data_IF_165710687183
#
_entry.id   IF_165710687183
#
_cell.length_a   1.000
_cell.length_b   1.000
_cell.length_c   1.000
_cell.angle_alpha   90.00
_cell.angle_beta   90.00
_cell.angle_gamma   90.00
#
_symmetry.space_group_name_H-M   'P 1'
#
loop_
_entity.id
_entity.type
_entity.pdbx_description
1 polymer ?
#
# COMPACT_ATOMS: atom_id res chain seq x y z
N UNK A 1 -4.59 -41.54 32.69
CA UNK A 1 -4.11 -41.80 31.52
C UNK A 1 -4.64 -40.46 30.27
N UNK A 2 -4.14 -39.04 30.19
CA UNK A 2 -5.14 -37.75 30.23
C UNK A 2 -4.34 -37.60 29.04
N UNK A 3 -4.49 -36.99 27.96
CA UNK A 3 -4.51 -35.44 27.00
C UNK A 3 -3.39 -35.64 25.90
N UNK A 4 -2.96 -36.11 25.21
CA UNK A 4 -2.72 -35.27 23.70
C UNK A 4 -3.13 -34.65 22.49
N UNK A 5 -4.85 -34.89 23.29
CA UNK A 5 -5.43 -34.40 22.38
C UNK A 5 -5.79 -32.50 22.65
N UNK A 6 -5.36 -32.33 23.72
CA UNK A 6 -5.97 -30.83 24.22
C UNK A 6 -4.64 -30.11 23.82
N UNK A 7 -3.78 -30.54 23.29
CA UNK A 7 -2.66 -29.18 23.27
C UNK A 7 -2.68 -28.85 21.61
N UNK A 8 -3.48 -29.42 20.72
CA UNK A 8 -3.38 -29.32 19.45
C UNK A 8 -4.47 -27.60 19.07
N UNK A 9 -5.99 -28.02 19.85
CA UNK A 9 -6.69 -26.88 20.05
C UNK A 9 -6.41 -25.60 20.60
N UNK A 10 -5.78 -25.36 21.52
CA UNK A 10 -5.25 -24.35 22.14
C UNK A 10 -4.45 -23.23 21.09
N UNK A 11 -3.69 -23.55 19.53
CA UNK A 11 -3.58 -22.37 18.63
C UNK A 11 -4.16 -22.11 17.95
N UNK A 12 -5.00 -22.05 17.75
CA UNK A 12 -6.00 -21.79 16.67
C UNK A 12 -7.30 -20.77 17.19
N UNK A 13 -7.47 -20.50 18.50
CA UNK A 13 -8.49 -19.64 19.14
C UNK A 13 -7.65 -18.24 19.44
N UNK A 14 -7.80 -17.74 17.57
CA UNK A 14 -7.78 -16.60 17.52
C UNK A 14 -8.82 -15.56 18.11
N UNK A 15 -8.42 -15.11 19.71
CA UNK A 15 -9.41 -13.71 20.33
C UNK A 15 -9.99 -13.14 19.58
N UNK A 16 -11.19 -13.19 18.94
CA UNK A 16 -11.62 -12.40 18.04
C UNK A 16 -12.40 -11.25 18.87
N UNK A 17 -11.90 -9.92 19.11
CA UNK A 17 -12.54 -8.91 19.30
C UNK A 17 -13.74 -8.26 18.60
N UNK A 18 -14.61 -7.78 19.00
CA UNK A 18 -15.38 -6.89 18.56
C UNK A 18 -15.52 -5.83 17.29
N UNK A 19 -13.97 -5.98 16.85
CA UNK A 19 -13.48 -4.94 16.14
C UNK A 19 -13.26 -4.98 14.95
N UNK A 20 -13.09 -6.79 14.56
CA UNK A 20 -12.17 -7.32 13.46
C UNK A 20 -13.66 -6.76 12.00
N UNK A 21 -12.77 -6.61 11.21
CA UNK A 21 -13.22 -6.82 9.57
C UNK A 21 -12.77 -7.65 8.65
N UNK A 22 -13.16 -8.68 8.53
CA UNK A 22 -13.08 -10.17 7.22
C UNK A 22 -13.05 -9.36 6.13
N UNK A 23 -14.00 -8.42 5.66
CA UNK A 23 -14.10 -7.15 4.58
C UNK A 23 -12.26 -6.55 4.66
N UNK A 24 -11.71 -6.33 5.45
CA UNK A 24 -10.91 -5.54 5.54
C UNK A 24 -9.30 -6.78 4.76
N UNK A 25 -9.58 -7.82 5.32
CA UNK A 25 -8.59 -8.62 5.32
C UNK A 25 -8.89 -9.13 3.53
N UNK A 26 -10.12 -9.56 3.12
CA UNK A 26 -10.33 -9.86 1.89
C UNK A 26 -9.61 -8.64 0.89
N UNK A 27 -10.42 -7.44 0.81
CA UNK A 27 -9.70 -6.37 0.16
C UNK A 27 -8.54 -6.57 0.09
N UNK A 28 -7.67 -6.22 0.77
CA UNK A 28 -6.31 -6.36 1.01
C UNK A 28 -5.86 -7.58 0.05
N UNK A 29 -6.11 -8.80 0.57
CA UNK A 29 -5.80 -10.05 0.11
C UNK A 29 -6.32 -9.81 -1.64
N UNK A 30 -7.24 -9.53 -2.34
CA UNK A 30 -7.65 -8.95 -3.65
C UNK A 30 -6.64 -7.98 -4.37
N UNK A 31 -6.00 -6.84 -3.83
CA UNK A 31 -5.42 -5.76 -3.85
C UNK A 31 -3.58 -6.42 -3.92
N UNK A 32 -3.38 -7.10 -3.22
CA UNK A 32 -1.86 -7.95 -3.60
C UNK A 32 -1.53 -8.71 -4.10
N UNK A 33 -2.60 -9.70 -4.93
CA UNK A 33 -2.75 -10.20 -6.06
C UNK A 33 -2.76 -9.40 -7.22
N UNK A 34 -3.19 -8.31 -7.57
CA UNK A 34 -3.20 -7.03 -7.97
C UNK A 34 -2.22 -6.75 -8.60
N UNK A 35 -1.32 -5.57 -6.98
CA UNK A 35 -0.30 -5.48 -6.97
C UNK A 35 0.82 -6.54 -7.86
N UNK A 36 1.18 -7.67 -7.23
CA UNK A 36 1.93 -8.88 -8.00
C UNK A 36 1.78 -8.42 -9.56
N UNK A 37 0.51 -8.74 -10.48
CA UNK A 37 -0.31 -8.54 -11.41
C UNK A 37 0.48 -7.46 -12.44
N UNK A 38 0.49 -6.05 -11.63
CA UNK A 38 1.09 -5.07 -11.96
C UNK A 38 2.48 -5.08 -12.39
N UNK A 39 2.98 -5.47 -11.48
CA UNK A 39 4.89 -5.77 -11.55
C UNK A 39 5.21 -6.98 -12.53
N UNK A 40 4.11 -7.61 -13.09
CA UNK A 40 4.47 -8.89 -13.76
C UNK A 40 3.63 -8.24 -15.46
N UNK A 41 2.53 -8.04 -15.30
CA UNK A 41 2.38 -8.00 -16.64
C UNK A 41 2.44 -6.83 -17.83
N UNK A 42 2.82 -6.29 -18.72
CA UNK A 42 3.43 -5.43 -19.48
C UNK A 42 2.22 -3.93 -19.82
N UNK A 43 2.58 -3.05 -19.88
CA UNK A 43 1.54 -2.14 -20.19
C UNK A 43 0.73 -2.34 -21.33
N UNK A 44 1.94 -2.71 -22.42
CA UNK A 44 0.84 -3.50 -24.12
C UNK A 44 -0.12 -4.26 -23.54
N UNK A 45 -0.27 -5.21 -23.08
CA UNK A 45 -1.52 -6.02 -22.75
C UNK A 45 -2.13 -5.23 -21.41
N UNK A 46 -2.00 -4.63 -20.03
CA UNK A 46 -2.48 -3.84 -19.50
C UNK A 46 -3.72 -2.35 -19.93
N UNK A 47 -2.95 -2.00 -20.98
CA UNK A 47 -4.05 -0.71 -21.52
C UNK A 47 -5.15 -1.55 -22.37
N UNK A 48 -5.02 -2.40 -22.88
CA UNK A 48 -6.04 -2.91 -23.86
C UNK A 48 -7.36 -4.03 -22.98
N UNK A 49 -7.06 -4.38 -22.07
CA UNK A 49 -7.77 -4.80 -21.24
C UNK A 49 -8.54 -4.04 -19.64
N UNK A 50 -8.58 -2.32 -19.48
CA UNK A 50 -9.25 -1.39 -18.78
C UNK A 50 -7.93 -1.44 -17.68
N UNK A 51 -7.17 -1.53 -17.28
CA UNK A 51 -6.76 -1.74 -15.91
C UNK A 51 -6.90 -0.83 -14.79
N UNK A 52 -7.21 0.43 -15.39
CA UNK A 52 -7.34 2.02 -14.52
C UNK A 52 -8.66 1.80 -13.46
N UNK A 53 -9.46 0.69 -13.78
CA UNK A 53 -10.78 0.39 -13.52
C UNK A 53 -10.50 -1.18 -12.37
N UNK A 54 -9.73 -1.59 -12.53
CA UNK A 54 -9.89 -2.90 -11.67
C UNK A 54 -8.57 -3.25 -10.93
N UNK A 55 -7.21 -3.37 -11.75
CA UNK A 55 -6.29 -3.39 -11.26
C UNK A 55 -5.45 -2.03 -10.70
N UNK A 56 -4.99 -0.56 -10.95
CA UNK A 56 -4.79 0.19 -10.88
C UNK A 56 -5.42 0.58 -9.02
N UNK A 57 -6.48 0.50 -9.05
CA UNK A 57 -7.04 1.06 -7.83
C UNK A 57 -6.71 0.29 -6.43
N UNK A 58 -5.34 -0.53 -6.74
CA UNK A 58 -4.60 -1.74 -6.09
C UNK A 58 -4.52 -0.81 -4.50
N UNK A 59 -3.55 0.58 -5.10
CA UNK A 59 -2.97 1.38 -3.97
C UNK A 59 -3.97 2.11 -3.53
N UNK A 60 -4.89 2.85 -4.37
CA UNK A 60 -5.82 3.74 -4.21
C UNK A 60 -6.71 2.71 -2.62
N UNK A 61 -6.80 1.60 -2.93
CA UNK A 61 -7.60 0.71 -2.26
C UNK A 61 -6.54 0.84 -0.84
N UNK A 62 -5.30 0.08 -0.86
CA UNK A 62 -4.47 0.27 0.33
C UNK A 62 -4.64 1.61 1.39
N UNK A 63 -4.35 2.69 0.62
CA UNK A 63 -4.92 4.23 1.00
C UNK A 63 -5.51 4.22 1.76
N UNK A 64 -6.71 3.76 1.00
CA UNK A 64 -8.22 4.11 1.66
C UNK A 64 -8.25 2.84 2.91
N UNK A 65 -8.08 2.03 3.21
CA UNK A 65 -8.17 1.13 3.98
C UNK A 65 -6.50 1.42 5.35
N UNK A 66 -6.24 2.04 4.82
CA UNK A 66 -4.41 2.83 5.90
C UNK A 66 -5.10 3.42 6.63
N UNK A 67 -6.03 4.47 5.79
CA UNK A 67 -6.74 5.54 7.17
C UNK A 67 -7.73 4.72 7.97
N UNK A 68 -8.60 4.22 7.19
CA UNK A 68 -10.18 3.36 8.07
C UNK A 68 -9.40 3.05 8.51
N UNK A 69 -8.41 1.91 8.78
CA UNK A 69 -7.39 0.59 9.83
C UNK A 69 -7.26 1.85 11.33
N UNK A 70 -6.45 3.38 11.01
CA UNK A 70 -6.37 3.86 11.89
C UNK A 70 -7.26 4.40 12.45
N UNK A 71 -8.13 4.75 11.89
CA UNK A 71 -9.27 5.91 12.53
C UNK A 71 -9.97 4.79 13.50
N UNK A 72 -9.98 3.64 13.05
CA UNK A 72 -10.85 2.76 14.06
C UNK A 72 -9.35 2.24 15.00
N UNK A 73 -8.40 1.80 15.45
CA UNK A 73 -7.57 2.03 16.01
C UNK A 73 -7.33 3.27 17.10
N UNK A 74 -7.40 4.60 16.69
CA UNK A 74 -7.49 5.68 17.56
C UNK A 74 -8.70 5.77 18.24
N UNK A 75 -10.02 5.30 17.48
CA UNK A 75 -10.83 5.01 18.18
C UNK A 75 -11.34 4.63 19.46
N UNK A 76 -10.12 3.77 20.19
CA UNK A 76 -10.25 2.77 20.90
C UNK A 76 -9.16 3.33 22.13
N UNK A 77 -8.44 4.52 21.95
CA UNK A 77 -8.33 4.97 23.04
C UNK A 77 -8.58 5.83 23.92
N UNK A 78 -9.20 6.00 24.86
CA UNK A 78 -9.98 6.91 25.99
C UNK A 78 -9.47 8.26 25.61
N UNK A 79 -8.33 8.71 26.09
CA UNK A 79 -7.90 9.89 25.98
C UNK A 79 -7.45 10.40 24.45
N UNK A 80 -8.28 10.99 23.49
CA UNK A 80 -8.19 11.38 22.40
C UNK A 80 -7.22 12.86 22.23
N UNK A 81 -5.81 13.23 22.92
CA UNK A 81 -5.36 14.07 23.10
C UNK A 81 -3.80 13.65 22.24
N UNK A 82 -3.42 14.58 21.87
CA UNK A 82 -2.37 14.18 20.69
C UNK A 82 -1.07 13.64 21.46
N UNK A 83 -0.74 14.23 22.60
CA UNK A 83 -0.25 13.37 23.79
C UNK A 83 0.07 11.75 23.73
N UNK A 84 -1.49 11.59 23.71
CA UNK A 84 -1.57 9.78 24.17
C UNK A 84 -1.77 9.35 22.64
N UNK A 85 -1.76 10.13 21.14
CA UNK A 85 -2.12 9.39 20.05
C UNK A 85 -0.57 9.54 19.74
N UNK A 86 0.52 10.23 19.83
CA UNK A 86 1.68 10.36 19.74
C UNK A 86 2.43 9.36 20.82
N UNK A 87 2.31 8.30 21.77
CA UNK A 87 2.80 7.52 22.74
C UNK A 87 3.67 6.51 22.43
N UNK A 88 4.63 6.40 23.34
CA UNK A 88 5.94 5.77 22.82
C UNK A 88 5.15 4.40 22.64
N UNK A 89 4.37 3.87 23.45
CA UNK A 89 3.32 2.34 22.62
C UNK A 89 3.09 2.41 21.39
N UNK A 90 2.32 3.69 20.66
CA UNK A 90 2.13 4.09 19.55
C UNK A 90 3.42 3.34 18.87
N UNK A 91 4.29 4.33 19.20
CA UNK A 91 6.03 4.17 17.82
C UNK A 91 6.46 2.90 18.41
N UNK A 92 6.25 2.00 19.34
CA UNK A 92 6.93 1.36 19.40
C UNK A 92 6.03 -0.30 19.13
N UNK A 93 5.02 -0.16 18.79
CA UNK A 93 3.82 -0.84 17.91
C UNK A 93 4.20 -0.93 16.38
N UNK A 94 4.10 0.76 16.35
CA UNK A 94 4.42 0.34 14.66
C UNK A 94 6.22 0.42 14.65
N UNK A 95 6.67 0.49 15.19
CA UNK A 95 8.22 0.36 14.78
C UNK A 95 8.52 -1.14 14.74
N UNK A 96 7.91 -2.06 15.47
CA UNK A 96 8.35 -3.62 15.17
C UNK A 96 6.90 -4.23 13.72
N UNK A 97 6.39 -3.44 13.67
CA UNK A 97 5.44 -3.71 12.42
C UNK A 97 5.87 -3.24 10.92
N UNK A 98 6.62 -2.45 10.96
CA UNK A 98 7.21 -1.53 9.64
C UNK A 98 8.28 -1.49 9.50
N UNK A 99 8.78 -0.94 10.49
CA UNK A 99 10.31 -0.71 10.48
C UNK A 99 11.33 -1.98 10.20
N UNK A 100 11.06 -2.71 11.89
CA UNK A 100 11.62 -4.00 11.74
C UNK A 100 11.71 -4.86 10.74
N UNK A 101 10.61 -5.59 10.05
CA UNK A 101 10.60 -6.03 8.68
C UNK A 101 11.71 -5.07 7.67
N UNK A 102 11.31 -4.62 7.23
CA UNK A 102 12.31 -3.08 6.64
C UNK A 102 13.76 -2.95 6.73
N UNK A 103 13.87 -3.14 7.92
CA UNK A 103 15.79 -3.39 8.19
C UNK A 103 15.62 -4.94 7.94
N UNK A 104 15.36 -5.67 7.99
CA UNK A 104 15.57 -7.21 7.97
C UNK A 104 15.33 -7.21 6.28
N UNK A 105 14.28 -6.62 5.48
CA UNK A 105 14.78 -6.31 4.18
C UNK A 105 16.09 -5.78 3.77
N UNK A 106 16.48 -4.51 4.34
CA UNK A 106 17.34 -3.80 3.45
C UNK A 106 18.27 -4.14 3.52
N UNK A 107 18.67 -5.16 4.80
CA UNK A 107 20.29 -5.74 4.88
C UNK A 107 20.00 -7.02 4.26
N UNK A 108 19.35 -8.15 4.22
CA UNK A 108 19.01 -9.14 2.88
C UNK A 108 19.00 -8.79 1.55
N UNK A 109 18.57 -7.97 1.31
CA UNK A 109 18.64 -7.10 -0.13
C UNK A 109 19.73 -6.87 -1.03
N UNK A 110 20.27 -5.77 0.01
CA UNK A 110 21.56 -5.45 0.08
C UNK A 110 22.73 -6.46 -0.17
N UNK A 111 22.91 -7.61 0.52
CA UNK A 111 23.83 -8.56 0.62
C UNK A 111 23.36 -9.55 -0.70
N UNK A 112 22.00 -9.50 -1.37
CA UNK A 112 21.84 -10.02 -1.98
C UNK A 112 22.67 -9.50 -3.31
N UNK A 113 21.74 -8.11 -3.46
CA UNK A 113 22.74 -7.19 -4.72
C UNK A 113 24.08 -7.42 -4.72
N UNK A 114 24.71 -7.06 -3.42
CA UNK A 114 26.49 -7.07 -3.40
C UNK A 114 26.43 -8.31 -4.35
N UNK A 115 26.05 -9.80 -3.61
CA UNK A 115 26.43 -11.01 -4.18
C UNK A 115 26.30 -10.86 -5.92
N UNK A 116 25.25 -10.52 -6.29
CA UNK A 116 24.96 -10.84 -7.84
C UNK A 116 25.63 -9.72 -8.68
N UNK A 117 25.81 -7.85 -8.26
CA UNK A 117 26.09 -6.94 -8.90
C UNK A 117 27.81 -6.57 -8.44
N UNK A 118 28.39 -7.30 -7.17
CA UNK A 118 29.14 -6.72 -6.42
C UNK A 118 28.70 -5.30 -5.95
N UNK A 119 29.60 -4.25 -6.31
CA UNK A 119 29.01 -2.87 -5.80
C UNK A 119 28.30 -2.06 -6.38
N UNK A 120 28.05 -2.22 -7.59
CA UNK A 120 27.00 -1.65 -8.85
C UNK A 120 25.80 -2.20 -7.96
N UNK A 121 25.30 -3.09 -7.30
CA UNK A 121 24.23 -3.16 -6.72
C UNK A 121 23.66 -1.86 -5.86
N UNK A 122 24.70 -1.15 -5.29
CA UNK A 122 24.32 0.12 -4.17
C UNK A 122 24.45 1.11 -5.01
N UNK A 123 24.22 0.99 -6.58
CA UNK A 123 23.62 2.04 -7.53
C UNK A 123 22.09 1.61 -8.35
N UNK A 124 21.73 0.23 -7.78
CA UNK A 124 20.33 -0.10 -8.79
C UNK A 124 19.24 0.85 -8.89
N UNK A 125 19.51 1.50 -7.83
CA UNK A 125 17.91 2.78 -7.37
C UNK A 125 18.07 3.76 -8.44
N UNK A 126 19.57 4.04 -9.41
CA UNK A 126 19.69 5.38 -10.47
C UNK A 126 19.20 4.48 -11.60
N UNK A 127 18.93 5.53 -12.43
CA UNK A 127 18.59 7.27 -11.92
C UNK A 127 17.27 7.19 -11.46
N UNK A 128 16.26 6.75 -11.15
CA UNK A 128 15.21 6.71 -10.57
C UNK A 128 14.87 7.62 -8.99
N UNK A 129 15.80 7.39 -8.80
CA UNK A 129 16.00 7.81 -7.14
C UNK A 129 17.06 9.00 -6.93
N UNK A 130 17.38 9.85 -6.28
CA UNK A 130 18.71 10.65 -5.90
C UNK A 130 19.00 9.75 -4.15
N UNK A 131 20.74 9.69 -3.90
CA UNK A 131 21.13 9.58 -3.33
C UNK A 131 20.38 9.92 -1.98
N UNK A 132 19.81 10.80 -1.92
CA UNK A 132 18.97 11.00 -0.33
C UNK A 132 17.73 10.04 -0.33
N UNK A 133 17.18 9.61 -1.17
CA UNK A 133 16.19 8.86 -1.11
C UNK A 133 16.22 7.56 0.07
N UNK A 134 17.29 7.17 -0.04
CA UNK A 134 17.73 5.70 0.45
C UNK A 134 17.54 5.95 2.08
N UNK A 135 17.34 7.92 2.68
CA UNK A 135 17.52 8.16 4.12
C UNK A 135 16.06 7.86 4.34
N UNK A 136 14.73 8.30 3.32
CA UNK A 136 13.54 8.03 3.53
C UNK A 136 13.03 6.24 3.71
N UNK A 137 13.60 5.61 3.04
CA UNK A 137 13.36 3.97 2.92
C UNK A 137 13.47 3.30 1.13
N UNK A 138 13.93 4.02 0.87
CA UNK A 138 14.66 3.19 -0.84
C UNK A 138 15.59 2.41 -0.27
N UNK A 139 15.44 1.18 -0.98
CA UNK A 139 16.28 0.25 -1.04
C UNK A 139 17.88 1.11 -2.07
N UNK A 140 18.92 0.68 -1.51
CA UNK A 140 20.04 0.65 -2.60
C UNK A 140 19.79 -0.73 -3.46
N UNK A 141 19.51 -1.96 -3.20
CA UNK A 141 19.04 -2.97 -4.40
C UNK A 141 17.62 -2.92 -4.56
N UNK A 142 17.38 -1.96 -5.49
CA UNK A 142 16.27 -1.94 -6.01
C UNK A 142 15.03 -2.46 -6.93
N UNK A 143 13.83 -2.87 -6.20
CA UNK A 143 12.44 -3.50 -6.76
C UNK A 143 11.18 -2.25 -6.99
N UNK A 144 10.87 -3.07 -8.22
CA UNK A 144 8.96 -1.92 -8.07
C UNK A 144 8.35 -2.05 -6.79
N UNK A 145 7.60 -1.26 -6.40
CA UNK A 145 6.53 -0.93 -5.37
C UNK A 145 7.08 -0.25 -3.84
N UNK A 146 8.83 -0.52 -4.31
CA UNK A 146 9.49 0.36 -2.93
C UNK A 146 9.17 1.80 -2.63
N UNK A 147 8.77 2.33 -3.28
CA UNK A 147 8.61 4.13 -3.24
C UNK A 147 7.30 3.97 -2.29
N UNK A 148 6.11 2.86 -2.23
CA UNK A 148 5.32 3.10 -1.01
C UNK A 148 5.74 2.78 0.15
N UNK A 149 6.75 1.99 0.44
CA UNK A 149 7.42 2.11 2.21
C UNK A 149 7.76 3.59 2.86
N UNK A 150 8.08 4.46 2.11
CA UNK A 150 8.32 6.16 2.85
C UNK A 150 6.69 6.23 3.08
N UNK A 151 5.86 5.74 2.11
CA UNK A 151 4.88 6.61 2.55
C UNK A 151 3.88 5.76 3.81
N UNK A 152 4.18 4.65 3.89
CA UNK A 152 3.41 3.73 5.16
C UNK A 152 4.77 4.66 6.38
N UNK A 153 6.04 4.53 6.25
CA UNK A 153 6.63 5.34 7.57
C UNK A 153 6.31 7.29 7.76
N UNK A 154 6.43 8.03 6.85
CA UNK A 154 5.75 9.32 7.14
C UNK A 154 4.25 9.13 8.02
N UNK A 155 3.25 8.08 7.12
CA UNK A 155 1.75 7.94 7.50
C UNK A 155 2.45 7.62 9.04
N UNK A 156 2.84 7.06 9.75
CA UNK A 156 3.32 6.71 10.83
C UNK A 156 3.59 7.75 12.00
N UNK A 157 4.07 9.52 11.44
CA UNK A 157 3.99 10.23 12.21
C UNK A 157 2.84 10.99 12.07
N UNK A 158 1.84 11.25 10.38
CA UNK A 158 0.90 11.72 10.03
C UNK A 158 -0.52 11.68 10.80
N UNK A 159 -0.30 10.47 10.49
CA UNK A 159 -1.90 9.73 11.07
C UNK A 159 -2.66 9.99 12.62
N UNK A 160 -1.63 10.36 13.48
CA UNK A 160 -2.20 10.83 14.82
C UNK A 160 -2.84 12.53 14.89
N UNK A 161 -2.22 13.15 14.13
CA UNK A 161 -2.70 14.24 14.25
C UNK A 161 -3.43 14.20 13.37
N UNK A 162 -3.82 13.71 11.74
CA UNK A 162 -4.92 13.61 10.66
C UNK A 162 -6.09 13.44 11.97
N UNK A 163 -5.58 11.74 12.35
CA UNK A 163 -7.05 11.58 13.02
C UNK A 163 -7.56 12.77 14.30
N UNK A 164 -6.92 13.66 14.99
CA UNK A 164 -7.49 14.51 15.42
C UNK A 164 -8.05 15.32 14.94
N UNK A 165 -8.69 15.58 13.71
CA UNK A 165 -9.08 16.83 12.56
C UNK A 165 -10.54 15.41 12.94
N UNK A 166 -10.31 14.51 12.49
CA UNK A 166 -11.22 13.33 12.24
C UNK A 166 -12.51 12.87 13.76
N UNK A 167 -11.63 13.53 14.80
CA UNK A 167 -12.65 12.99 16.16
C UNK A 167 -13.39 13.79 16.56
N UNK A 168 -13.52 14.85 16.32
CA UNK A 168 -14.29 15.66 16.81
C UNK A 168 -15.82 15.82 16.20
N UNK A 169 -16.50 16.99 16.17
CA UNK A 169 -18.22 17.23 15.67
C UNK A 169 -17.65 17.37 13.99
N UNK A 170 -19.37 16.67 13.42
CA UNK A 170 -19.50 16.48 12.21
C UNK A 170 -18.46 17.73 11.04
N UNK A 171 -18.52 19.12 12.01
CA UNK A 171 -17.79 20.06 10.78
C UNK A 171 -16.28 20.25 10.62
N UNK A 172 -15.90 19.69 11.99
CA UNK A 172 -14.32 19.48 11.81
C UNK A 172 -14.12 17.94 11.23
N UNK A 173 -14.84 16.90 10.96
CA UNK A 173 -14.80 15.82 10.26
C UNK A 173 -14.87 16.30 8.89
N UNK A 174 -15.84 17.34 8.28
CA UNK A 174 -15.72 17.99 6.82
C UNK A 174 -14.27 18.50 6.64
N UNK A 175 -14.30 19.73 7.59
CA UNK A 175 -12.75 20.70 7.44
C UNK A 175 -11.63 19.97 6.76
N UNK A 176 -11.65 18.93 7.99
CA UNK A 176 -10.59 17.87 7.63
C UNK A 176 -10.30 16.76 6.55
N UNK A 177 -12.17 16.91 6.02
CA UNK A 177 -11.59 15.83 4.46
C UNK A 177 -11.31 17.05 3.89
N UNK A 178 -11.78 18.13 3.52
CA UNK A 178 -11.55 19.01 2.63
C UNK A 178 -10.09 19.47 2.52
N UNK A 179 -9.37 19.44 3.82
CA UNK A 179 -8.13 19.63 3.83
C UNK A 179 -7.42 18.66 3.25
N UNK A 180 -7.64 17.60 3.69
CA UNK A 180 -6.93 16.27 2.89
C UNK A 180 -6.86 16.70 1.12
N UNK A 181 -8.02 16.80 0.81
CA UNK A 181 -7.93 16.88 -1.09
C UNK A 181 -7.73 18.76 -1.31
N UNK A 182 -7.73 20.02 -0.51
CA UNK A 182 -7.01 21.09 -0.62
C UNK A 182 -5.47 20.88 -0.54
N UNK A 183 -4.54 20.03 0.26
CA UNK A 183 -3.28 19.59 0.76
C UNK A 183 -2.41 19.26 -1.14
N UNK A 184 -3.49 17.95 -1.34
CA UNK A 184 -2.92 17.28 -2.33
C UNK A 184 -3.01 18.34 -3.85
N UNK A 185 -4.39 18.78 -3.95
CA UNK A 185 -4.68 19.73 -4.69
C UNK A 185 -3.65 20.63 -4.62
N UNK A 186 -3.20 20.86 -3.88
CA UNK A 186 -1.81 22.10 -3.60
C UNK A 186 -0.48 22.14 -4.51
N UNK A 187 -0.32 20.50 -3.93
CA UNK A 187 0.88 19.72 -4.17
C UNK A 187 0.80 19.50 -5.81
N UNK A 188 -0.47 19.24 -6.35
CA UNK A 188 -0.63 18.92 -7.44
C UNK A 188 0.02 19.90 -8.58
N UNK A 189 -0.84 21.65 -7.79
CA UNK A 189 -0.13 22.75 -8.80
C UNK A 189 1.23 23.52 -8.53
N UNK A 190 2.04 23.05 -7.16
CA UNK A 190 2.98 23.44 -6.87
C UNK A 190 3.79 23.10 -7.83
N UNK A 191 3.78 21.39 -8.14
CA UNK A 191 4.57 20.75 -9.39
C UNK A 191 4.26 21.83 -10.46
N UNK A 192 3.32 21.83 -10.81
CA UNK A 192 2.59 22.11 -11.94
C UNK A 192 3.08 23.35 -12.50
N UNK A 193 3.11 24.48 -11.60
CA UNK A 193 3.68 25.82 -12.06
C UNK A 193 5.54 25.71 -11.52
N UNK A 194 5.63 25.11 -10.86
CA UNK A 194 7.07 25.67 -10.51
C UNK A 194 8.13 24.45 -11.76
N UNK A 195 7.70 23.15 -12.48
CA UNK A 195 8.27 22.37 -13.26
C UNK A 195 7.32 22.18 -14.75
N UNK A 196 6.98 23.49 -15.14
CA UNK A 196 6.15 24.47 -16.46
C UNK A 196 6.05 23.22 -17.15
N UNK A 197 4.94 22.69 -18.06
CA UNK A 197 4.88 21.79 -19.06
C UNK A 197 5.98 21.64 -20.27
N UNK A 198 7.02 22.85 -20.53
CA UNK A 198 7.68 23.11 -21.53
C UNK A 198 9.07 22.61 -21.41
N UNK A 199 9.59 21.63 -21.62
CA UNK A 199 11.00 21.71 -21.47
C UNK A 199 11.79 21.93 -20.73
N UNK A 200 13.04 20.54 -20.54
CA UNK A 200 13.76 21.05 -19.43
C UNK A 200 14.87 21.23 -19.84
N UNK A 201 15.99 22.10 -19.51
CA UNK A 201 16.97 22.66 -19.95
C UNK A 201 18.11 22.34 -20.11
N UNK A 202 18.42 21.21 -19.22
CA UNK A 202 19.24 20.34 -19.48
C UNK A 202 18.77 19.21 -18.55
N UNK A 203 19.58 17.49 -18.68
CA UNK A 203 19.61 16.49 -18.31
C UNK A 203 19.52 16.59 -16.71
N UNK A 204 20.27 17.64 -16.11
CA UNK A 204 20.36 18.16 -14.98
C UNK A 204 19.02 18.43 -14.20
N UNK A 205 18.23 19.61 -15.12
CA UNK A 205 16.71 20.00 -14.78
C UNK A 205 15.79 19.19 -15.09
N UNK A 206 16.06 17.80 -15.51
CA UNK A 206 15.32 16.82 -15.64
C UNK A 206 15.38 15.66 -14.35
N UNK A 207 16.50 15.45 -14.20
CA UNK A 207 16.73 14.58 -12.44
C UNK A 207 16.36 15.42 -11.45
N UNK A 208 16.43 16.71 -11.40
CA UNK A 208 16.06 17.43 -10.24
C UNK A 208 15.00 17.46 -10.11
N UNK A 209 13.59 17.37 -11.61
CA UNK A 209 12.57 17.09 -11.56
C UNK A 209 12.18 15.91 -10.92
N UNK A 210 12.63 15.26 -12.02
CA UNK A 210 12.36 13.46 -11.18
C UNK A 210 12.72 13.26 -10.07
N UNK A 211 13.62 13.73 -9.20
CA UNK A 211 14.03 13.64 -7.63
C UNK A 211 12.79 14.28 -6.88
N UNK A 212 12.64 15.40 -6.92
CA UNK A 212 11.76 16.36 -6.40
C UNK A 212 10.01 15.82 -6.22
N UNK A 213 9.95 15.17 -7.48
CA UNK A 213 8.58 14.08 -8.13
C UNK A 213 8.49 13.08 -7.23
N UNK A 214 9.72 12.30 -7.08
CA UNK A 214 9.61 10.99 -6.42
C UNK A 214 9.23 11.02 -4.83
N UNK A 215 10.31 12.59 -4.49
CA UNK A 215 9.96 12.78 -3.44
C UNK A 215 8.77 13.32 -2.41
N UNK A 216 8.07 13.91 -3.63
CA UNK A 216 7.02 14.60 -3.03
C UNK A 216 5.75 13.20 -3.06
N UNK A 217 5.92 12.40 -4.23
CA UNK A 217 4.93 10.86 -4.04
C UNK A 217 5.08 9.57 -3.00
N UNK A 218 6.13 10.19 -2.54
CA UNK A 218 6.62 8.84 -1.38
C UNK A 218 6.12 9.56 0.37
N UNK A 219 5.51 10.49 0.20
CA UNK A 219 4.83 10.71 1.03
C UNK A 219 3.34 11.06 1.12
N UNK A 220 2.79 10.42 2.29
CA UNK A 220 1.11 10.61 2.26
C UNK A 220 0.63 11.83 1.55
N UNK A 221 1.25 13.09 1.66
CA UNK A 221 0.30 14.45 1.25
C UNK A 221 0.03 14.44 0.26
N UNK A 222 0.41 13.97 -0.55
CA UNK A 222 0.12 12.96 -1.98
C UNK A 222 -0.80 12.55 -2.28
N UNK A 223 -1.57 11.94 -1.36
CA UNK A 223 -2.29 10.69 -0.75
C UNK A 223 -3.39 10.80 -0.26
N UNK A 224 -3.50 12.24 0.33
CA UNK A 224 -4.30 12.64 1.05
C UNK A 224 -5.48 12.30 1.28
N UNK A 225 -6.02 12.62 0.16
CA UNK A 225 -7.50 12.40 0.01
C UNK A 225 -8.09 11.01 0.00
N UNK A 226 -7.17 10.31 -0.31
CA UNK A 226 -7.75 8.15 -0.35
C UNK A 226 -7.07 8.20 1.39
N UNK A 227 -6.55 8.98 1.99
CA UNK A 227 -6.72 8.14 3.45
C UNK A 227 -7.51 8.91 3.99
N UNK A 228 -7.64 10.29 3.79
CA UNK A 228 -9.25 10.68 4.58
C UNK A 228 -10.32 10.31 4.66
N UNK A 229 -10.52 9.68 3.56
CA UNK A 229 -12.10 9.02 3.32
C UNK A 229 -11.95 7.83 4.18
N UNK A 230 -10.89 6.67 3.84
CA UNK A 230 -10.36 5.98 4.77
C UNK A 230 -11.21 6.42 6.46
N UNK A 231 -10.57 7.22 6.60
CA UNK A 231 -10.61 8.09 8.22
C UNK A 231 -11.74 8.19 8.44
N UNK A 232 -12.92 9.10 7.12
CA UNK A 232 -14.23 9.39 7.72
C UNK A 232 -14.45 8.11 7.39
N UNK A 233 -14.73 6.85 7.03
CA UNK A 233 -15.43 5.68 6.97
C UNK A 233 -15.17 4.82 8.06
N UNK A 234 -14.35 5.12 8.72
CA UNK A 234 -14.28 4.75 10.19
C UNK A 234 -15.04 4.85 11.16
N UNK A 235 -15.60 6.03 11.01
CA UNK A 235 -17.12 6.43 11.90
C UNK A 235 -17.99 5.82 11.85
N UNK A 236 -18.53 5.62 10.72
CA UNK A 236 -19.54 5.06 10.21
C UNK A 236 -19.50 4.13 8.96
N UNK A 237 -19.14 2.89 8.73
CA UNK A 237 -18.85 2.50 7.61
C UNK A 237 -20.33 1.67 7.34
N UNK A 238 -20.73 2.52 6.42
CA UNK A 238 -21.97 1.86 5.74
C UNK A 238 -22.53 2.81 4.79
N UNK A 239 -22.48 2.60 3.49
CA UNK A 239 -22.63 2.43 2.41
C UNK A 239 -23.88 3.49 2.44
N UNK A 240 -24.98 3.39 2.60
CA UNK A 240 -25.95 4.71 2.60
C UNK A 240 -26.07 5.55 4.17
N UNK A 241 -25.04 5.39 5.00
CA UNK A 241 -25.42 6.45 5.49
C UNK A 241 -25.43 7.79 5.40
N UNK A 242 -25.98 8.64 6.13
CA UNK A 242 -26.35 10.09 5.88
C UNK A 242 -25.14 10.81 5.43
N UNK A 243 -24.31 10.81 6.31
CA UNK A 243 -22.37 11.11 6.15
C UNK A 243 -21.66 10.57 4.67
N UNK A 244 -22.02 9.47 4.62
CA UNK A 244 -21.48 9.26 3.21
C UNK A 244 -21.79 9.17 1.91
N UNK A 245 -23.09 9.75 1.58
CA UNK A 245 -24.25 10.48 0.64
C UNK A 245 -23.26 10.94 -0.57
N UNK A 246 -22.20 11.64 -0.03
CA UNK A 246 -21.86 12.47 -1.06
C UNK A 246 -20.75 11.83 -1.97
N UNK A 247 -20.29 10.38 -1.49
CA UNK A 247 -19.60 9.79 -2.37
C UNK A 247 -21.06 8.91 -3.67
N UNK A 248 -21.76 9.14 -3.40
CA UNK A 248 -23.15 8.68 -4.58
C UNK A 248 -22.50 10.13 -5.82
N UNK A 249 -21.87 10.97 -5.57
CA UNK A 249 -22.18 12.27 -6.50
C UNK A 249 -20.15 11.89 -6.65
N UNK A 250 -19.22 11.51 -5.90
CA UNK A 250 -17.56 11.81 -6.25
C UNK A 250 -17.66 10.60 -7.27
N UNK A 251 -18.43 8.97 -7.19
CA UNK A 251 -17.92 8.09 -7.57
C UNK A 251 -18.25 8.20 -8.97
N UNK A 252 -19.80 8.05 -9.09
CA UNK A 252 -20.09 8.49 -10.72
C UNK A 252 -18.78 9.80 -11.64
N UNK A 253 -18.29 10.69 -10.69
CA UNK A 253 -17.21 11.51 -11.31
C UNK A 253 -15.81 10.92 -11.77
N UNK A 254 -15.65 10.43 -10.57
CA UNK A 254 -14.25 9.46 -10.48
C UNK A 254 -14.00 7.98 -11.39
N UNK A 255 -15.23 7.40 -11.71
CA UNK A 255 -15.20 6.29 -12.68
C UNK A 255 -15.26 7.51 -14.05
N UNK A 256 -16.20 8.52 -14.40
CA UNK A 256 -16.07 9.03 -15.52
C UNK A 256 -14.67 9.24 -16.14
N UNK A 257 -13.91 10.10 -15.24
CA UNK A 257 -13.01 10.34 -15.13
C UNK A 257 -11.89 8.71 -15.59
N UNK A 258 -11.79 8.06 -14.82
CA UNK A 258 -10.82 6.85 -15.06
C UNK A 258 -11.32 6.13 -16.84
N UNK A 259 -12.85 5.55 -16.84
CA UNK A 259 -12.88 6.00 -18.08
C UNK A 259 -12.32 6.38 -19.41
N UNK A 260 -12.47 8.12 -19.55
CA UNK A 260 -12.05 9.12 -19.80
C UNK A 260 -9.67 8.61 -19.70
N UNK A 261 -9.74 8.83 -18.74
CA UNK A 261 -8.16 8.42 -18.59
C UNK A 261 -7.66 7.40 -18.92
N UNK A 262 -8.59 5.68 -19.26
CA UNK A 262 -7.78 4.71 -20.22
C UNK A 262 -8.03 4.34 -21.47
N UNK A 263 -9.39 4.85 -21.86
CA UNK A 263 -9.55 4.51 -23.25
C UNK A 263 -9.81 5.65 -23.98
N UNK A 264 -9.58 6.87 -23.67
CA UNK A 264 -9.03 8.30 -24.39
C UNK A 264 -7.96 9.19 -24.17
N UNK A 265 -7.49 8.77 -23.36
CA UNK A 265 -5.92 8.98 -23.15
C UNK A 265 -5.96 10.72 -22.50
N UNK A 266 -7.35 11.01 -21.92
CA UNK A 266 -7.44 12.17 -21.04
C UNK A 266 -6.62 12.94 -19.78
N UNK A 267 -5.93 13.28 -19.89
CA UNK A 267 -5.18 13.69 -18.61
C UNK A 267 -5.17 15.47 -18.10
N UNK A 268 -6.13 15.34 -17.02
CA UNK A 268 -5.45 17.30 -16.68
C UNK A 268 -4.51 17.29 -16.24
N UNK A 269 -4.15 18.59 -17.32
CA UNK A 269 -2.23 18.97 -17.37
C UNK A 269 -1.76 19.29 -16.03
N UNK A 270 -2.25 19.53 -15.40
CA UNK A 270 -1.93 19.63 -13.73
C UNK A 270 -1.91 18.50 -13.01
N UNK A 271 -2.41 17.69 -13.18
CA UNK A 271 -2.46 16.43 -12.74
C UNK A 271 -1.16 15.88 -13.27
N UNK A 272 -0.13 15.24 -11.63
CA UNK A 272 0.84 13.94 -12.13
C UNK A 272 -0.08 12.93 -11.56
N UNK A 273 1.01 11.90 -12.29
CA UNK A 273 0.68 10.23 -11.80
C UNK A 273 -0.66 9.48 -12.37
N UNK A 274 -0.70 8.68 -11.95
CA UNK A 274 -2.13 7.41 -11.92
C UNK A 274 -3.18 7.45 -10.58
N UNK A 275 -2.27 7.87 -10.09
CA UNK A 275 -2.59 7.86 -7.96
C UNK A 275 -2.89 9.42 -7.57
N UNK A 276 -3.94 9.75 -7.90
CA UNK A 276 -4.79 11.16 -7.16
C UNK A 276 -5.99 11.57 -7.12
N UNK A 277 -6.17 12.04 -6.49
CA UNK A 277 -7.34 12.46 -5.77
C UNK A 277 -8.95 12.70 -6.68
N UNK A 278 -8.73 12.23 -7.99
CA UNK A 278 -9.81 11.63 -8.88
C UNK A 278 -9.89 11.12 -8.92
N UNK A 279 -9.10 10.04 -8.41
CA UNK A 279 -8.83 8.15 -8.33
C UNK A 279 -9.26 7.77 -7.52
N UNK A 280 -9.35 8.06 -6.32
CA UNK A 280 -9.34 7.54 -5.35
C UNK A 280 -10.88 7.63 -5.09
N UNK A 281 -11.64 8.35 -5.34
CA UNK A 281 -13.38 8.21 -4.77
C UNK A 281 -14.15 6.84 -5.54
N UNK A 282 -13.34 6.76 -6.35
CA UNK A 282 -13.94 5.08 -6.68
C UNK A 282 -13.44 4.20 -6.18
N UNK A 283 -11.77 4.28 -6.14
CA UNK A 283 -11.57 3.01 -4.94
C UNK A 283 -12.19 3.06 -3.54
N UNK A 284 -12.63 4.21 -3.35
CA UNK A 284 -12.94 4.43 -1.65
C UNK A 284 -14.37 4.19 -1.64
N UNK A 285 -15.61 4.14 -2.70
CA UNK A 285 -16.14 3.58 -3.07
C UNK A 285 -16.82 2.15 -3.09
N UNK A 286 -15.91 1.57 -3.76
CA UNK A 286 -15.39 0.26 -3.86
C UNK A 286 -15.29 -0.22 -2.43
N UNK A 287 -14.18 0.48 -1.44
CA UNK A 287 -14.25 -0.20 -0.55
C UNK A 287 -15.45 -0.09 0.31
N UNK A 288 -16.42 0.63 0.48
CA UNK A 288 -17.82 0.76 1.23
C UNK A 288 -18.76 -0.28 0.56
N UNK A 289 -18.73 -0.46 -0.48
CA UNK A 289 -19.63 -1.49 -1.06
C UNK A 289 -19.21 -2.97 -0.70
N UNK A 290 -17.96 -3.34 -0.82
CA UNK A 290 -17.46 -4.69 0.07
C UNK A 290 -17.53 -5.05 1.14
N UNK A 291 -17.26 -3.75 2.28
CA UNK A 291 -17.73 -3.35 3.74
C UNK A 291 -18.93 -3.67 3.89
N UNK A 292 -20.10 -3.32 2.46
CA UNK A 292 -21.64 -3.80 3.23
C UNK A 292 -21.93 -4.77 2.60
N UNK A 293 -21.46 -5.34 1.21
CA UNK A 293 -22.11 -6.55 0.71
C UNK A 293 -21.10 -7.67 1.08
N UNK A 294 -20.02 -8.14 1.88
CA UNK A 294 -19.42 -9.27 2.12
C UNK A 294 -19.04 -8.63 3.57
N UNK A 295 -19.71 -10.13 4.44
CA UNK A 295 -20.25 -10.70 5.53
C UNK A 295 -19.05 -9.90 6.61
N UNK A 296 -19.20 -9.64 7.78
CA UNK A 296 -18.01 -9.02 9.18
C UNK A 296 -17.19 -10.69 9.40
N UNK A 297 -18.05 -11.35 9.13
CA UNK A 297 -16.82 -12.73 10.08
C UNK A 297 -17.68 -13.60 8.69
N UNK A 298 -16.54 -14.81 8.82
CA UNK A 298 -16.61 -15.70 7.58
C UNK A 298 -16.00 -16.63 8.28
N UNK A 299 -16.08 -17.97 8.50
CA UNK A 299 -15.40 -18.90 9.31
C UNK A 299 -14.78 -19.91 8.55
N UNK A 300 -14.65 -20.11 7.28
CA UNK A 300 -14.11 -21.43 6.95
C UNK A 300 -13.16 -21.78 6.01
N UNK A 301 -12.29 -22.42 5.93
CA UNK A 301 -10.85 -22.70 5.45
C UNK A 301 -10.51 -21.61 4.58
N UNK A 302 -11.08 -21.06 3.78
CA UNK A 302 -11.08 -20.15 2.48
C UNK A 302 -10.73 -18.92 2.76
N UNK A 303 -12.12 -18.70 3.68
CA UNK A 303 -11.74 -17.21 4.94
C UNK A 303 -10.68 -17.43 5.32
N UNK A 304 -10.38 -18.48 5.88
CA UNK A 304 -8.89 -18.29 7.20
C UNK A 304 -7.85 -18.00 5.89
N UNK A 305 -7.85 -18.95 4.78
CA UNK A 305 -6.65 -18.57 3.70
C UNK A 305 -6.48 -17.39 3.55
N UNK A 306 -7.84 -16.85 3.42
CA UNK A 306 -7.47 -15.13 2.82
C UNK A 306 -7.48 -14.31 3.34
N UNK A 307 -7.49 -14.42 5.44
CA UNK A 307 -7.50 -13.66 6.07
C UNK A 307 -6.02 -13.74 6.87
N UNK A 308 -5.15 -14.86 6.56
CA UNK A 308 -3.44 -15.29 5.91
C UNK A 308 -3.05 -14.12 5.45
N UNK A 309 -3.46 -14.07 4.35
CA UNK A 309 -2.98 -13.29 3.16
C UNK A 309 -3.11 -11.85 3.16
N UNK A 310 -4.60 -11.19 4.19
CA UNK A 310 -4.85 -10.06 3.90
C UNK A 310 -4.34 -9.20 5.70
N UNK A 311 -3.58 -10.25 6.30
CA UNK A 311 -2.67 -9.91 7.74
C UNK A 311 -1.36 -9.67 7.22
N UNK A 312 -0.60 -10.92 5.77
CA UNK A 312 0.78 -10.35 5.66
C UNK A 312 0.75 -9.51 4.37
N UNK A 313 -0.22 -8.80 4.04
CA UNK A 313 0.20 -8.01 2.93
C UNK A 313 1.43 -7.42 3.01
N UNK A 314 1.94 -6.95 4.17
CA UNK A 314 2.75 -5.71 3.93
C UNK A 314 4.14 -6.70 4.30
N UNK A 315 4.53 -7.77 4.38
CA UNK A 315 5.62 -9.21 4.36
C UNK A 315 5.46 -9.44 2.75
N UNK A 316 4.21 -9.69 2.48
CA UNK A 316 4.37 -10.04 1.10
C UNK A 316 4.82 -8.94 -0.28
N UNK A 317 4.50 -7.59 0.70
CA UNK A 317 5.05 -6.10 -0.51
C UNK A 317 6.82 -6.32 -0.36
N UNK A 318 6.81 -6.27 1.05
CA UNK A 318 8.71 -6.57 1.21
C UNK A 318 9.13 -7.79 0.28
N UNK A 319 8.57 -9.12 0.52
CA UNK A 319 8.73 -9.99 -0.23
C UNK A 319 8.77 -9.47 -1.95
N UNK A 320 7.68 -9.39 -2.62
CA UNK A 320 7.87 -8.90 -4.05
C UNK A 320 9.21 -8.06 -4.17
N UNK A 321 9.37 -6.98 -3.53
CA UNK A 321 10.16 -5.86 -3.59
C UNK A 321 11.58 -6.76 -3.79
N UNK A 322 11.87 -7.29 -2.77
CA UNK A 322 13.25 -8.44 -3.29
C UNK A 322 13.10 -8.98 -4.22
N UNK A 323 12.15 -10.05 -4.44
CA UNK A 323 12.42 -10.72 -5.82
C UNK A 323 12.46 -10.55 -7.14
N UNK A 324 11.79 -8.74 -7.21
CA UNK A 324 11.31 -8.18 -8.40
C UNK A 324 13.09 -7.65 -8.50
N UNK A 325 13.39 -7.12 -7.82
CA UNK A 325 14.50 -6.57 -7.25
C UNK A 325 15.74 -7.26 -7.89
N UNK A 326 15.58 -8.65 -7.90
CA UNK A 326 16.85 -9.91 -8.30
C UNK A 326 16.27 -10.63 -9.88
N UNK A 327 15.08 -10.09 -9.96
CA UNK A 327 14.35 -10.38 -11.54
C UNK A 327 15.03 -9.42 -12.33
N UNK A 328 14.83 -7.31 -11.87
CA UNK A 328 15.29 -6.99 -13.00
C UNK A 328 17.36 -7.07 -12.97
N UNK A 329 17.63 -7.03 -11.76
CA UNK A 329 19.13 -7.45 -11.56
C UNK A 329 19.60 -8.83 -12.88
N UNK A 330 19.07 -9.47 -12.90
CA UNK A 330 19.42 -10.77 -13.95
C UNK A 330 18.80 -10.65 -14.96
N UNK A 331 17.74 -9.75 -15.60
CA UNK A 331 16.65 -9.78 -16.66
C UNK A 331 16.76 -8.70 -17.31
N UNK A 332 16.98 -7.25 -16.34
CA UNK A 332 17.50 -5.93 -17.09
C UNK A 332 15.57 -5.51 -16.59
N UNK A 333 14.77 -6.21 -16.54
CA UNK A 333 13.06 -5.73 -16.23
C UNK A 333 12.31 -6.59 -16.03
N UNK A 334 11.06 -6.41 -15.12
CA UNK A 334 10.71 -7.17 -14.29
C UNK A 334 9.01 -7.51 -14.87
N UNK A 335 8.68 -6.76 -16.57
CA UNK A 335 7.81 -7.34 -17.01
C UNK A 335 7.51 -8.20 -18.01
N UNK A 336 8.68 -8.24 -18.50
CA UNK A 336 9.73 -9.23 -19.44
C UNK A 336 10.38 -9.99 -19.85
N UNK A 337 10.93 -10.43 -17.95
CA UNK A 337 12.34 -11.08 -17.36
C UNK A 337 12.11 -12.33 -18.14
N UNK A 338 12.81 -13.14 -18.43
CA UNK A 338 13.12 -14.43 -19.48
C UNK A 338 13.57 -15.48 -18.12
N UNK A 339 12.87 -15.82 -17.83
CA UNK A 339 12.77 -16.28 -16.15
C UNK A 339 12.46 -18.20 -16.20
N UNK A 340 13.87 -18.46 -16.06
CA UNK A 340 13.67 -19.71 -16.63
C UNK A 340 13.56 -19.92 -18.53
N UNK A 341 13.83 -19.09 -19.07
CA UNK A 341 14.42 -19.38 -20.90
C UNK A 341 12.65 -19.51 -21.33
N UNK A 342 11.86 -18.73 -20.74
CA UNK A 342 10.31 -18.69 -21.22
C UNK A 342 10.41 -17.93 -22.28
N UNK A 343 9.77 -17.68 -23.68
CA UNK A 343 9.65 -16.62 -24.80
C UNK A 343 8.55 -15.88 -24.55
N UNK A 344 8.61 -14.62 -24.69
CA UNK A 344 6.86 -13.72 -23.95
C UNK A 344 6.64 -13.48 -25.41
N UNK A 345 6.64 -13.91 -26.41
CA UNK A 345 5.69 -13.72 -27.90
C UNK A 345 4.65 -14.21 -27.93
N UNK A 346 4.01 -15.33 -26.36
CA UNK A 346 3.09 -15.65 -26.81
C UNK A 346 2.18 -15.07 -24.92
N UNK A 347 1.32 -14.45 -24.99
CA UNK A 347 0.83 -13.79 -23.78
C UNK A 347 -0.10 -14.89 -23.18
N UNK A 348 0.24 -16.37 -23.16
CA UNK A 348 -0.64 -17.46 -22.31
C UNK A 348 0.87 -17.88 -21.54
N UNK A 349 2.59 -17.48 -21.77
CA UNK A 349 3.58 -17.94 -21.28
C UNK A 349 3.58 -16.28 -19.95
N UNK A 350 2.85 -15.35 -20.08
CA UNK A 350 3.17 -14.05 -19.16
C UNK A 350 1.43 -14.50 -18.29
N UNK A 351 1.18 -15.23 -18.41
CA UNK A 351 -0.36 -15.52 -17.19
C UNK A 351 0.40 -16.58 -16.35
N UNK A 352 1.49 -17.64 -17.21
CA UNK A 352 1.39 -18.79 -16.24
C UNK A 352 3.28 -17.98 -15.71
N UNK A 353 3.49 -17.14 -15.60
CA UNK A 353 4.80 -16.38 -15.03
C UNK A 353 3.48 -15.54 -13.91
N UNK A 354 2.79 -14.68 -13.93
CA UNK A 354 2.03 -14.10 -12.96
C UNK A 354 1.41 -15.78 -11.84
N UNK A 355 1.53 -16.24 -12.18
CA UNK A 355 0.70 -17.44 -11.47
C UNK A 355 2.18 -17.84 -10.60
N UNK A 356 3.15 -18.05 -11.30
CA UNK A 356 4.38 -18.27 -10.63
C UNK A 356 4.87 -17.04 -9.37
N UNK A 357 5.20 -15.83 -9.74
CA UNK A 357 4.96 -14.56 -9.28
C UNK A 357 4.31 -14.98 -7.95
N UNK A 358 3.08 -15.23 -8.19
CA UNK A 358 1.77 -15.18 -7.06
C UNK A 358 2.24 -16.16 -6.12
N UNK A 359 2.93 -17.76 -6.19
CA UNK A 359 3.34 -18.75 -6.28
C UNK A 359 4.40 -18.62 -4.95
N UNK A 360 5.25 -17.48 -5.91
CA UNK A 360 6.56 -16.97 -5.11
C UNK A 360 6.61 -16.26 -3.65
N UNK A 361 5.65 -15.11 -4.26
CA UNK A 361 5.49 -14.01 -3.44
C UNK A 361 5.09 -14.04 -2.15
N UNK A 362 3.52 -14.69 -2.63
CA UNK A 362 2.46 -14.65 -1.44
C UNK A 362 2.78 -15.59 -0.32
N UNK A 363 3.48 -16.80 -0.99
CA UNK A 363 3.59 -18.47 0.53
C UNK A 363 5.07 -17.21 0.75
N UNK A 364 5.89 -17.15 0.46
CA UNK A 364 7.18 -16.78 1.31
C UNK A 364 6.84 -15.61 1.84
N UNK A 365 5.61 -14.42 1.46
CA UNK A 365 5.58 -12.97 2.41
C UNK A 365 4.79 -13.86 3.87
N UNK A 366 3.84 -14.58 3.59
CA UNK A 366 3.27 -15.13 4.62
C UNK A 366 4.15 -15.73 5.08
N UNK A 367 4.85 -16.68 4.74
CA UNK A 367 5.97 -17.46 6.05
C UNK A 367 6.59 -16.49 6.57
N UNK A 368 7.38 -15.30 6.07
CA UNK A 368 7.76 -14.44 6.71
C UNK A 368 7.14 -13.78 8.02
N UNK A 369 5.90 -13.45 7.23
CA UNK A 369 5.09 -12.70 8.35
C UNK A 369 4.64 -13.64 9.98
N UNK A 370 4.49 -14.84 9.25
CA UNK A 370 4.47 -15.81 10.43
C UNK A 370 5.71 -16.30 11.57
N UNK A 371 6.85 -16.13 11.08
CA UNK A 371 8.05 -15.82 11.36
C UNK A 371 8.16 -14.75 12.40
N UNK A 372 7.97 -13.29 12.09
CA UNK A 372 7.83 -12.09 12.91
C UNK A 372 6.99 -12.54 13.81
N UNK A 373 5.66 -12.89 13.63
CA UNK A 373 4.63 -12.93 14.67
C UNK A 373 4.96 -13.67 15.86
N UNK A 374 5.49 -14.79 15.51
CA UNK A 374 6.40 -15.78 16.66
C UNK A 374 7.40 -15.06 17.73
N UNK A 375 8.03 -14.49 17.06
CA UNK A 375 9.05 -13.34 17.19
C UNK A 375 8.49 -12.59 18.66
N UNK A 376 7.34 -11.71 17.81
CA UNK A 376 7.33 -10.73 18.45
C UNK A 376 6.13 -11.07 19.63
N UNK A 377 5.68 -12.48 19.81
CA UNK A 377 4.72 -13.07 20.25
C UNK A 377 6.03 -13.26 21.79
N UNK A 378 6.89 -14.22 21.65
CA UNK A 378 8.07 -14.82 22.67
C UNK A 378 8.97 -13.60 23.12
N UNK A 379 9.00 -12.02 22.56
CA UNK A 379 9.56 -10.62 22.59
C UNK A 379 8.39 -10.33 24.10
N UNK A 380 7.45 -10.47 23.69
CA UNK A 380 6.17 -9.90 24.50
C UNK A 380 6.15 -10.90 26.05
N UNK A 381 6.58 -11.88 25.60
CA UNK A 381 6.31 -12.96 27.00
C UNK A 381 7.89 -12.47 27.67
N UNK A 382 9.06 -12.91 27.24
CA UNK A 382 9.83 -12.62 28.31
C UNK A 382 10.39 -10.84 28.38
N UNK A 383 9.51 -9.97 28.05
CA UNK A 383 9.58 -8.71 28.69
C UNK A 383 8.11 -8.36 29.83
N UNK A 384 7.48 -9.64 30.08
CA UNK A 384 6.49 -9.72 31.05
C UNK A 384 7.14 -10.13 32.41
N UNK A 385 7.85 -10.73 32.02
CA UNK A 385 8.93 -11.79 33.59
C UNK A 385 10.19 -10.88 33.76
#
# INVERSE_FOLDING_TARGET
>A
METKEQSSDKLANINITSGYYFQVDFLKAVMIFLVIFDHTIPWTLKGDIGVALWERISIPVFLVIMGFNMGLSFRRIEDQSLRNLYSLKYFKGKFWRYFYPFIVLWVVSSLIGLSINGVNALSQYQPGWSFFHLFIGILPFWGPGNWFLPVIFWSILIMPLLYKGFSGKLIWRILSLVLCYVVELSLQFAIFFRYSPYSFPSWGAYYEYIYTLEFIFTTPFFMLSAIGLGMWFSKKPNLFAKQNLFMWILFPLSLYYLIQYQFFGFRFEFIRTDYHLLVFPYSAFLVLLVIKLLPKRWDNWFAKAISTIGKSTYHILLTQILYFAVVVSLYGDHYRASIFGINFSDNMYMFLYLLINWVICIPCGVFWHFIDEKLLKYNKLRNKL
#
